data_IF_323815311868
#
_entry.id   IF_323815311868
#
_cell.length_a   1.000
_cell.length_b   1.000
_cell.length_c   1.000
_cell.angle_alpha   90.00
_cell.angle_beta   90.00
_cell.angle_gamma   90.00
#
_symmetry.space_group_name_H-M   'P 1'
#
loop_
_entity.id
_entity.type
_entity.pdbx_description
1 polymer ?
#
# COMPACT_ATOMS: atom_id res chain seq x y z
N UNK A 1 -60.86 31.00 -34.69
CA UNK A 1 -59.97 29.50 -34.91
C UNK A 1 -59.02 29.16 -34.52
N UNK A 2 -58.70 28.86 -33.33
CA UNK A 2 -56.95 28.35 -32.89
C UNK A 2 -56.73 27.58 -32.28
N UNK A 3 -56.61 26.59 -32.32
CA UNK A 3 -56.75 25.00 -31.67
C UNK A 3 -55.87 25.01 -30.29
N UNK A 4 -56.69 24.35 -29.36
CA UNK A 4 -56.53 24.20 -28.02
C UNK A 4 -56.29 22.54 -28.14
N UNK A 5 -54.88 21.88 -28.10
CA UNK A 5 -54.42 20.69 -27.70
C UNK A 5 -53.67 20.82 -26.52
N UNK A 6 -54.17 19.56 -25.40
CA UNK A 6 -54.20 19.35 -24.19
C UNK A 6 -52.32 19.06 -24.20
N UNK A 7 -51.78 19.15 -22.65
CA UNK A 7 -52.10 17.73 -22.36
C UNK A 7 -52.56 16.95 -21.17
N UNK A 8 -52.71 15.45 -20.72
CA UNK A 8 -53.22 15.43 -19.79
C UNK A 8 -52.27 15.66 -18.54
N UNK A 9 -53.03 15.38 -17.55
CA UNK A 9 -52.20 15.15 -15.68
C UNK A 9 -51.77 13.58 -15.52
N UNK A 10 -50.57 12.83 -15.93
CA UNK A 10 -50.24 12.05 -14.79
C UNK A 10 -49.94 11.89 -13.74
N UNK A 11 -50.36 11.57 -12.96
CA UNK A 11 -49.81 11.64 -11.11
C UNK A 11 -49.82 10.07 -11.36
N UNK A 12 -48.30 10.03 -11.30
CA UNK A 12 -46.91 8.34 -10.86
C UNK A 12 -47.12 8.24 -9.57
N UNK A 13 -47.43 7.53 -9.06
CA UNK A 13 -47.32 7.59 -7.17
C UNK A 13 -45.66 7.54 -6.67
N UNK A 14 -45.44 8.04 -5.81
CA UNK A 14 -44.08 7.90 -5.63
C UNK A 14 -43.83 6.58 -4.39
N UNK A 15 -42.69 6.41 -5.26
CA UNK A 15 -41.99 4.81 -4.54
C UNK A 15 -40.84 5.08 -3.43
N UNK A 16 -41.54 4.44 -2.40
CA UNK A 16 -40.10 5.23 -1.41
C UNK A 16 -39.29 4.18 -1.10
N UNK A 17 -38.20 3.12 -1.09
CA UNK A 17 -37.50 2.37 -0.45
C UNK A 17 -36.65 3.20 0.44
N UNK A 18 -36.60 2.63 1.29
CA UNK A 18 -35.79 2.37 2.87
C UNK A 18 -34.27 2.45 2.78
N UNK A 19 -34.18 3.54 3.58
CA UNK A 19 -32.70 3.58 3.90
C UNK A 19 -31.92 2.12 4.75
N UNK A 20 -30.90 1.97 4.67
CA UNK A 20 -29.54 0.92 5.38
C UNK A 20 -28.75 0.37 5.04
N UNK A 21 -27.63 1.22 4.60
CA UNK A 21 -26.74 0.92 5.37
C UNK A 21 -25.13 1.47 4.97
N UNK A 22 -24.43 2.46 6.41
CA UNK A 22 -23.16 2.84 5.63
C UNK A 22 -22.33 1.99 5.68
N UNK A 23 -21.85 1.34 4.25
CA UNK A 23 -21.03 0.35 4.02
C UNK A 23 -19.73 0.86 5.03
N UNK A 24 -19.61 0.59 6.30
CA UNK A 24 -18.49 1.02 7.39
C UNK A 24 -16.73 1.34 6.22
N UNK A 25 -16.58 2.37 5.80
CA UNK A 25 -14.99 2.36 5.33
C UNK A 25 -14.35 2.07 6.51
N UNK A 26 -14.02 0.71 6.31
CA UNK A 26 -12.92 0.25 7.07
C UNK A 26 -12.12 1.07 6.01
N UNK A 27 -11.45 2.25 6.70
CA UNK A 27 -10.13 2.89 6.04
C UNK A 27 -9.29 1.20 5.31
N UNK A 28 -9.26 1.35 4.27
CA UNK A 28 -8.69 0.27 3.63
C UNK A 28 -7.20 0.84 3.44
N UNK A 29 -6.39 0.26 4.41
CA UNK A 29 -5.12 0.35 4.46
C UNK A 29 -4.45 0.84 3.16
N UNK A 30 -3.65 1.81 2.68
CA UNK A 30 -3.04 1.28 1.28
C UNK A 30 -2.69 0.27 0.97
N UNK A 31 -3.20 -0.47 -0.07
CA UNK A 31 -2.84 -1.77 -0.36
C UNK A 31 -1.17 -1.33 -0.64
N UNK A 32 -0.21 -2.65 0.24
CA UNK A 32 0.85 -2.46 0.55
C UNK A 32 1.72 -2.02 -0.91
N UNK A 33 2.22 -1.20 -1.53
CA UNK A 33 3.83 -1.38 -2.44
C UNK A 33 3.93 -3.11 -2.89
N UNK A 34 3.25 -2.78 -4.27
CA UNK A 34 3.31 -4.48 -4.77
C UNK A 34 4.87 -4.93 -4.70
N UNK A 35 6.10 -4.09 -4.85
CA UNK A 35 7.37 -4.41 -4.99
C UNK A 35 7.99 -4.67 -3.66
N UNK A 36 7.27 -3.46 -2.36
CA UNK A 36 7.59 -4.17 -0.70
C UNK A 36 6.90 -5.40 -0.21
N UNK A 37 5.47 -5.59 -0.85
CA UNK A 37 4.72 -6.69 -0.31
C UNK A 37 5.55 -8.16 -0.70
N UNK A 38 6.17 -8.30 -2.22
CA UNK A 38 6.84 -9.08 -2.14
C UNK A 38 7.79 -9.64 -1.76
N UNK A 39 8.77 -8.67 -1.38
CA UNK A 39 9.64 -8.76 -0.23
C UNK A 39 9.82 -9.27 1.17
N UNK A 40 8.44 -8.93 1.58
CA UNK A 40 8.03 -9.28 3.24
C UNK A 40 8.00 -10.81 3.38
N UNK A 41 9.30 -11.00 4.47
CA UNK A 41 9.00 -12.47 5.42
C UNK A 41 8.72 -11.84 6.85
N UNK A 42 8.06 -13.09 7.63
CA UNK A 42 8.45 -12.77 8.76
C UNK A 42 9.34 -13.46 9.40
N UNK A 43 10.03 -12.81 10.24
CA UNK A 43 11.28 -13.82 10.63
C UNK A 43 11.53 -13.61 12.39
N UNK A 44 11.39 -14.56 13.00
CA UNK A 44 11.55 -14.46 14.57
C UNK A 44 10.28 -14.17 15.10
N UNK A 45 8.58 -13.54 14.52
CA UNK A 45 7.76 -13.12 15.02
C UNK A 45 7.65 -11.41 14.16
N UNK A 46 8.87 -10.96 14.26
CA UNK A 46 8.82 -9.49 13.36
C UNK A 46 9.07 -9.26 11.39
N UNK A 47 8.06 -8.64 10.98
CA UNK A 47 8.01 -8.23 9.78
C UNK A 47 9.38 -7.46 9.52
N UNK A 48 9.87 -8.31 8.21
CA UNK A 48 11.00 -7.75 7.64
C UNK A 48 11.78 -7.74 6.45
N UNK A 49 11.48 -6.98 5.75
CA UNK A 49 11.87 -6.98 3.83
C UNK A 49 13.47 -7.30 3.38
N UNK A 50 13.47 -8.33 2.76
CA UNK A 50 14.95 -8.27 2.46
C UNK A 50 14.86 -8.03 0.74
N UNK A 51 15.80 -6.75 0.68
CA UNK A 51 16.08 -6.24 -0.78
C UNK A 51 17.18 -6.92 -1.39
N UNK A 52 17.06 -7.85 -2.45
CA UNK A 52 18.43 -8.22 -3.02
C UNK A 52 19.37 -6.44 -3.61
N UNK A 53 21.02 -6.65 -2.76
CA UNK A 53 21.75 -5.85 -3.75
C UNK A 53 23.07 -6.47 -4.43
N UNK A 54 23.94 -5.37 -4.89
CA UNK A 54 24.91 -6.20 -5.06
C UNK A 54 26.03 -5.51 -3.57
N UNK A 55 27.73 -6.36 -3.67
CA UNK A 55 28.45 -5.92 -3.37
C UNK A 55 30.05 -4.99 -4.20
N UNK A 56 30.48 -4.09 -3.79
CA UNK A 56 31.43 -3.62 -5.07
C UNK A 56 32.31 -4.71 -5.40
N UNK A 57 32.13 -5.93 -5.08
CA UNK A 57 32.43 -7.03 -6.37
C UNK A 57 31.82 -7.99 -6.95
N UNK A 58 30.03 -7.18 -7.23
CA UNK A 58 29.42 -7.43 -7.91
C UNK A 58 28.59 -8.92 -7.06
N UNK A 59 28.76 -9.31 -5.75
CA UNK A 59 28.34 -10.44 -5.19
C UNK A 59 27.16 -9.99 -4.83
N UNK A 60 26.22 -11.12 -4.76
CA UNK A 60 25.05 -11.14 -4.19
C UNK A 60 24.77 -11.25 -2.81
N UNK A 61 23.70 -10.22 -2.44
CA UNK A 61 23.66 -9.91 -0.91
C UNK A 61 22.49 -9.10 -0.92
N UNK A 62 22.01 -9.01 0.53
CA UNK A 62 20.59 -8.65 1.04
C UNK A 62 20.96 -7.85 1.66
N UNK A 63 20.09 -5.95 1.92
CA UNK A 63 19.69 -5.02 2.56
C UNK A 63 18.33 -5.51 3.59
N UNK A 64 18.65 -5.55 5.27
CA UNK A 64 17.00 -5.95 5.73
C UNK A 64 16.64 -4.96 5.80
N UNK A 65 15.61 -4.40 6.06
CA UNK A 65 14.41 -3.43 6.83
C UNK A 65 13.37 -4.22 7.88
N UNK A 66 13.80 -3.65 8.98
CA UNK A 66 12.86 -3.83 9.97
C UNK A 66 12.43 -3.23 10.66
N UNK A 67 11.22 -2.77 11.24
CA UNK A 67 10.24 -2.38 12.34
C UNK A 67 10.79 -2.77 14.02
N UNK A 68 11.19 -2.13 14.39
CA UNK A 68 11.14 -2.02 15.73
C UNK A 68 11.18 -1.34 16.77
N UNK A 69 10.55 -1.18 17.84
CA UNK A 69 10.55 -0.19 18.89
C UNK A 69 9.66 0.95 17.94
N UNK A 70 8.62 0.70 17.63
CA UNK A 70 8.59 2.47 16.38
C UNK A 70 9.92 2.82 15.62
N UNK A 71 11.04 2.21 15.27
CA UNK A 71 11.96 2.50 15.01
C UNK A 71 12.03 1.59 13.31
N UNK A 72 12.28 2.09 12.37
CA UNK A 72 12.95 1.69 11.40
C UNK A 72 14.48 1.31 11.44
N UNK A 73 14.57 0.03 11.61
CA UNK A 73 15.99 -0.12 11.38
C UNK A 73 16.69 -0.90 10.00
N UNK A 74 17.51 -0.54 9.76
CA UNK A 74 18.07 -0.84 8.91
C UNK A 74 19.84 -1.61 8.55
N UNK A 75 19.64 -3.12 8.35
CA UNK A 75 20.48 -3.66 8.36
C UNK A 75 21.23 -3.98 7.20
N UNK A 76 22.36 -3.05 6.74
CA UNK A 76 22.90 -3.30 5.71
C UNK A 76 24.12 -4.96 5.71
N UNK A 77 24.70 -4.93 4.71
CA UNK A 77 25.53 -6.48 4.29
C UNK A 77 26.45 -6.51 5.87
N UNK A 78 27.06 -7.47 6.30
CA UNK A 78 28.07 -7.43 7.05
C UNK A 78 29.41 -6.87 6.37
N UNK A 79 29.89 -5.94 7.26
CA UNK A 79 31.96 -5.27 6.52
C UNK A 79 31.70 -4.88 4.96
N UNK A 80 30.42 -4.79 4.09
CA UNK A 80 30.38 -4.47 2.93
C UNK A 80 29.55 -3.69 2.65
N UNK A 81 30.46 -2.47 1.86
CA UNK A 81 29.17 -1.59 1.02
C UNK A 81 28.20 -2.22 0.54
N UNK A 82 27.28 -2.02 0.41
CA UNK A 82 26.16 -2.12 -0.49
C UNK A 82 25.79 -1.48 -1.69
N UNK A 83 25.75 -2.14 -2.64
CA UNK A 83 25.56 -1.36 -4.54
C UNK A 83 24.40 -1.68 -4.98
N UNK A 84 23.57 -0.40 -5.18
CA UNK A 84 22.17 -0.84 -5.71
C UNK A 84 21.75 -0.11 -6.84
N UNK A 85 20.99 -1.15 -7.49
CA UNK A 85 20.81 -0.46 -9.52
C UNK A 85 19.28 0.17 -8.51
N UNK A 86 18.96 0.78 -9.94
CA UNK A 86 17.65 1.54 -9.77
C UNK A 86 16.83 1.18 -9.16
N UNK A 87 16.33 -0.27 -10.21
CA UNK A 87 15.47 -0.96 -9.08
C UNK A 87 15.50 -1.36 -7.88
N UNK A 88 16.47 -2.07 -8.09
CA UNK A 88 16.84 -2.49 -6.36
C UNK A 88 16.53 -1.28 -5.24
N UNK A 89 16.92 0.18 -5.37
CA UNK A 89 16.72 1.14 -4.58
C UNK A 89 15.42 1.72 -4.97
N UNK A 90 14.33 1.90 -5.62
CA UNK A 90 12.83 1.54 -5.77
C UNK A 90 11.90 0.25 -5.15
N UNK A 91 12.61 -0.70 -4.63
CA UNK A 91 12.31 -1.70 -4.21
C UNK A 91 12.72 -1.14 -2.79
N UNK A 92 13.68 -1.12 -2.13
CA UNK A 92 14.43 -0.66 -0.86
C UNK A 92 13.34 1.02 -0.19
N UNK A 93 13.10 1.69 -0.86
CA UNK A 93 12.27 2.79 -1.07
C UNK A 93 10.49 2.56 -0.92
N UNK A 94 10.18 1.38 -1.49
CA UNK A 94 8.84 0.97 -0.98
C UNK A 94 8.89 0.42 0.41
N UNK A 95 10.16 -0.56 0.21
CA UNK A 95 10.09 -1.21 1.80
C UNK A 95 10.28 -0.17 2.97
N UNK A 96 10.97 0.63 3.08
CA UNK A 96 11.25 2.00 3.57
C UNK A 96 9.90 2.37 3.71
N UNK A 97 8.84 3.54 3.11
CA UNK A 97 7.94 3.99 3.00
C UNK A 97 6.80 3.03 3.97
N UNK A 98 6.96 1.66 3.50
CA UNK A 98 6.17 0.41 4.54
C UNK A 98 6.16 0.34 5.76
N UNK A 99 7.65 0.27 6.12
CA UNK A 99 8.30 0.52 7.36
C UNK A 99 7.99 1.86 8.27
N UNK A 100 7.85 2.81 7.57
CA UNK A 100 7.53 3.83 8.02
C UNK A 100 6.25 3.90 8.64
N UNK A 101 5.57 3.70 8.02
CA UNK A 101 3.89 3.62 8.02
C UNK A 101 3.36 2.44 9.22
N UNK A 102 4.04 1.52 9.42
CA UNK A 102 4.11 0.76 10.73
C UNK A 102 5.14 1.10 11.72
N UNK A 103 5.44 1.95 12.03
CA UNK A 103 6.30 2.96 12.94
C UNK A 103 5.69 3.77 13.40
N UNK A 104 4.63 4.27 12.73
CA UNK A 104 3.68 5.48 12.55
C UNK A 104 2.81 4.72 13.97
N UNK A 105 2.69 3.66 14.44
CA UNK A 105 1.02 3.16 14.70
C UNK A 105 1.49 2.87 15.90
#
# INVERSE_FOLDING_TARGET
MNSISAPRAQVHRRSFAPAGAPIASRSAMPAPDPRAAQLRRYEGGQLVWRVQCGDMINRDRCVTVLVQDDQVVLVGPPGETARLTAGQLGQLQAALNEAAKLAER
#
